data_IF_871710906614
#
_entry.id   IF_871710906614
#
_cell.length_a   1.000
_cell.length_b   1.000
_cell.length_c   1.000
_cell.angle_alpha   90.00
_cell.angle_beta   90.00
_cell.angle_gamma   90.00
#
_symmetry.space_group_name_H-M   'P 1'
#
loop_
_entity.id
_entity.type
_entity.pdbx_description
1 polymer ?
#
# COMPACT_ATOMS: atom_id res chain seq x y z
N UNK A 1 17.71 -9.08 -12.19
CA UNK A 1 15.82 -8.49 -12.76
C UNK A 1 15.28 -9.55 -13.98
N UNK A 2 16.70 -10.35 -14.93
CA UNK A 2 15.90 -10.75 -16.14
C UNK A 2 15.13 -12.82 -14.95
N UNK A 3 16.59 -13.33 -14.24
CA UNK A 3 16.46 -14.13 -13.38
C UNK A 3 15.14 -14.20 -12.99
N UNK A 4 14.67 -13.23 -12.21
CA UNK A 4 13.90 -12.89 -11.47
C UNK A 4 12.54 -12.53 -11.88
N UNK A 5 12.29 -12.13 -12.93
CA UNK A 5 11.47 -12.51 -14.01
C UNK A 5 11.28 -13.65 -15.05
N UNK A 6 11.94 -14.30 -15.43
CA UNK A 6 12.20 -15.62 -16.09
C UNK A 6 10.66 -16.58 -14.99
N UNK A 7 11.19 -16.73 -13.91
CA UNK A 7 10.57 -17.81 -13.00
C UNK A 7 9.10 -17.34 -12.40
N UNK A 8 9.36 -15.97 -12.26
CA UNK A 8 7.89 -15.08 -11.33
C UNK A 8 7.13 -14.70 -12.26
N UNK A 9 5.92 -14.28 -11.54
CA UNK A 9 4.72 -13.79 -12.07
C UNK A 9 4.68 -12.08 -11.52
N UNK A 10 5.38 -11.96 -11.00
CA UNK A 10 5.66 -10.56 -10.07
C UNK A 10 6.76 -10.25 -9.35
N UNK A 11 7.85 -9.03 -9.06
CA UNK A 11 8.88 -8.67 -8.74
C UNK A 11 8.20 -7.26 -8.15
N UNK A 12 8.70 -8.05 -6.64
CA UNK A 12 8.45 -6.82 -6.06
C UNK A 12 9.38 -6.16 -5.38
N UNK A 13 9.84 -4.96 -5.31
CA UNK A 13 10.62 -4.39 -4.73
C UNK A 13 10.41 -3.04 -3.54
N UNK A 14 11.26 -3.26 -2.60
CA UNK A 14 10.85 -2.75 -1.02
C UNK A 14 11.28 -0.69 -0.90
N UNK A 15 12.47 -0.72 -1.99
CA UNK A 15 13.18 -0.17 -2.03
C UNK A 15 13.85 0.40 -3.17
N UNK A 16 14.67 1.45 -3.96
CA UNK A 16 15.36 1.55 -4.47
C UNK A 16 14.95 2.22 -6.41
N UNK A 17 13.31 2.28 -6.19
CA UNK A 17 12.67 3.23 -7.19
C UNK A 17 12.42 4.39 -7.05
N UNK A 18 13.36 5.34 -6.29
CA UNK A 18 13.11 6.94 -6.49
C UNK A 18 14.06 7.45 -7.07
N UNK A 19 14.15 8.58 -6.89
CA UNK A 19 14.71 10.15 -7.83
C UNK A 19 16.71 9.98 -6.98
N UNK A 20 16.95 9.21 -6.00
CA UNK A 20 18.15 9.09 -5.72
C UNK A 20 18.74 8.82 -6.82
N UNK A 21 20.24 9.53 -6.56
CA UNK A 21 21.66 9.01 -7.66
C UNK A 21 21.84 7.50 -7.41
N UNK A 22 21.05 6.64 -6.65
CA UNK A 22 22.05 4.96 -6.18
C UNK A 22 20.28 4.21 -7.05
N UNK A 23 19.39 5.34 -7.31
CA UNK A 23 18.38 3.79 -7.73
C UNK A 23 18.73 3.09 -8.76
N UNK A 24 19.21 1.80 -8.86
CA UNK A 24 19.53 1.35 -9.80
C UNK A 24 18.38 0.40 -10.75
N UNK A 25 17.38 -0.25 -9.24
CA UNK A 25 16.32 -1.23 -9.80
C UNK A 25 15.49 -0.33 -10.88
N UNK A 26 15.41 1.18 -11.02
CA UNK A 26 14.41 2.04 -12.43
C UNK A 26 15.32 1.38 -13.76
N UNK A 27 16.44 1.84 -13.94
CA UNK A 27 17.51 1.59 -15.08
C UNK A 27 17.18 0.30 -15.52
N UNK A 28 17.24 -0.69 -14.13
CA UNK A 28 17.44 -2.10 -14.91
C UNK A 28 15.68 -2.72 -15.63
N UNK A 29 14.56 -2.01 -14.80
CA UNK A 29 13.34 -2.33 -15.12
C UNK A 29 13.21 -1.90 -16.70
N UNK A 30 13.48 -0.41 -17.10
CA UNK A 30 13.27 0.27 -17.95
C UNK A 30 14.21 -0.38 -19.26
N UNK A 31 14.73 -1.03 -19.06
CA UNK A 31 16.30 -1.37 -19.65
C UNK A 31 15.64 -2.82 -20.33
N UNK A 32 14.71 -3.61 -19.86
CA UNK A 32 14.08 -4.66 -19.67
C UNK A 32 12.54 -4.85 -19.83
N UNK A 33 12.20 -3.54 -20.38
CA UNK A 33 10.66 -3.24 -19.86
C UNK A 33 10.00 -1.72 -19.86
N UNK A 34 8.79 -2.11 -18.93
CA UNK A 34 8.58 -0.96 -18.60
C UNK A 34 7.96 -0.40 -17.37
N UNK A 35 8.04 0.62 -16.90
CA UNK A 35 7.96 1.26 -15.64
C UNK A 35 7.06 2.50 -15.78
N UNK A 36 5.91 2.80 -15.08
CA UNK A 36 5.69 3.73 -14.25
C UNK A 36 6.03 4.60 -13.18
N UNK A 37 5.77 5.80 -13.03
CA UNK A 37 6.14 6.28 -11.34
C UNK A 37 4.76 7.01 -10.59
N UNK A 38 4.30 6.39 -10.19
CA UNK A 38 2.99 6.83 -9.88
C UNK A 38 2.65 8.05 -8.75
N UNK A 39 2.04 8.97 -8.44
CA UNK A 39 1.88 10.01 -7.30
C UNK A 39 0.57 9.22 -6.63
N UNK A 40 0.09 8.49 -6.28
CA UNK A 40 -0.97 7.85 -5.44
C UNK A 40 -1.46 8.97 -4.29
N UNK A 41 -2.63 9.62 -4.55
CA UNK A 41 -3.65 10.33 -3.93
C UNK A 41 -3.60 9.35 -2.29
N UNK A 42 -2.75 8.82 -1.69
CA UNK A 42 -2.69 8.17 -0.86
C UNK A 42 -1.95 8.47 0.38
N UNK A 43 -1.79 8.07 1.79
CA UNK A 43 -1.25 8.64 3.11
C UNK A 43 -1.17 7.66 3.81
N UNK A 44 -0.10 7.06 4.13
CA UNK A 44 0.56 6.77 4.02
C UNK A 44 0.95 6.12 2.50
N UNK A 45 2.02 6.11 1.57
CA UNK A 45 2.15 5.49 0.40
C UNK A 45 2.16 6.20 -1.11
N UNK A 46 2.75 8.00 -1.03
CA UNK A 46 2.31 8.39 -1.73
C UNK A 46 3.14 7.84 -3.23
N UNK A 47 3.99 7.66 -3.29
CA UNK A 47 5.53 6.93 -4.82
C UNK A 47 4.55 5.46 -4.87
N UNK A 48 4.50 4.97 -5.57
CA UNK A 48 4.16 3.53 -6.16
C UNK A 48 4.87 3.56 -7.39
N UNK A 49 5.68 2.29 -7.61
CA UNK A 49 5.96 1.94 -9.03
C UNK A 49 5.66 0.71 -10.04
N UNK A 50 4.95 0.73 -11.10
CA UNK A 50 4.13 -0.35 -11.50
C UNK A 50 4.63 -0.15 -12.95
N UNK A 51 5.19 -1.61 -13.21
CA UNK A 51 5.54 -2.12 -14.86
C UNK A 51 5.53 -3.34 -14.85
N UNK A 52 6.11 -4.10 -15.66
CA UNK A 52 6.31 -5.36 -16.60
C UNK A 52 8.36 -5.35 -17.03
N UNK A 53 8.46 -6.36 -16.91
CA UNK A 53 9.74 -7.16 -17.09
C UNK A 53 9.71 -7.93 -18.28
N UNK A 54 10.24 -8.23 -19.30
CA UNK A 54 9.77 -8.94 -20.35
C UNK A 54 10.88 -10.12 -20.04
N UNK A 55 10.39 -11.37 -20.45
CA UNK A 55 10.85 -12.10 -20.85
C UNK A 55 11.63 -12.33 -21.97
N UNK A 56 13.16 -13.07 -21.74
CA UNK A 56 13.62 -13.44 -23.53
C UNK A 56 13.14 -14.48 -24.00
N UNK A 57 13.32 -14.15 -25.58
CA UNK A 57 12.67 -14.95 -26.90
C UNK A 57 11.12 -14.59 -26.90
N UNK A 58 10.71 -13.12 -26.31
CA UNK A 58 9.25 -13.15 -26.34
C UNK A 58 9.65 -11.69 -27.47
N UNK A 59 9.22 -11.86 -29.22
CA UNK A 59 9.45 -10.95 -29.62
C UNK A 59 8.23 -9.95 -29.56
N UNK A 60 8.39 -9.06 -28.53
CA UNK A 60 7.47 -8.45 -27.99
C UNK A 60 5.60 -9.21 -28.06
N UNK A 61 5.91 -10.32 -27.56
CA UNK A 61 4.72 -11.15 -27.78
C UNK A 61 4.40 -11.77 -26.79
N UNK A 62 4.02 -11.58 -25.02
CA UNK A 62 3.03 -12.26 -24.29
C UNK A 62 3.33 -12.34 -23.17
N UNK A 63 4.95 -12.91 -22.74
CA UNK A 63 4.95 -13.28 -21.42
C UNK A 63 5.95 -12.30 -20.79
N UNK A 64 5.52 -11.90 -19.63
CA UNK A 64 6.65 -10.81 -18.52
C UNK A 64 5.69 -11.16 -17.13
N UNK A 65 7.09 -10.47 -16.47
CA UNK A 65 6.63 -10.52 -14.69
C UNK A 65 6.40 -9.24 -14.92
N UNK A 66 5.45 -8.97 -13.92
CA UNK A 66 4.89 -7.59 -13.74
C UNK A 66 6.10 -7.27 -12.20
N UNK A 67 6.21 -5.81 -12.62
CA UNK A 67 7.11 -4.90 -11.25
C UNK A 67 6.79 -4.51 -10.34
N UNK A 68 6.13 -4.05 -9.72
CA UNK A 68 5.62 -3.39 -8.13
C UNK A 68 6.82 -2.98 -7.11
N UNK A 69 7.00 -0.92 -7.05
CA UNK A 69 8.10 -1.16 -6.10
C UNK A 69 7.23 0.12 -5.18
N UNK A 70 7.50 -0.42 -4.09
CA UNK A 70 7.21 0.23 -2.81
C UNK A 70 8.02 1.51 -2.23
N UNK A 71 7.29 2.47 -1.67
CA UNK A 71 7.81 3.34 -0.75
C UNK A 71 9.02 2.73 0.14
N UNK A 72 10.42 3.16 0.55
CA UNK A 72 11.16 2.95 1.17
C UNK A 72 10.92 3.19 2.90
N UNK A 73 9.53 4.14 3.24
CA UNK A 73 9.38 4.26 4.88
C UNK A 73 8.76 2.83 5.10
N UNK A 74 8.49 1.97 6.38
CA UNK A 74 8.23 1.36 6.50
C UNK A 74 6.83 1.01 6.31
N UNK A 75 6.15 2.05 7.12
CA UNK A 75 4.71 2.00 7.45
C UNK A 75 3.74 2.43 5.98
N UNK A 76 4.69 3.00 4.93
CA UNK A 76 4.27 3.36 3.94
C UNK A 76 4.61 2.23 2.70
N UNK A 77 5.77 1.49 3.57
CA UNK A 77 5.51 0.02 2.13
C UNK A 77 4.72 -0.68 2.23
N UNK A 78 4.42 -0.97 3.79
CA UNK A 78 3.30 -2.06 4.57
C UNK A 78 2.05 -1.16 4.26
N UNK A 79 1.58 -0.14 4.48
CA UNK A 79 0.29 -0.25 4.11
C UNK A 79 -0.10 0.21 2.64
N UNK A 80 0.92 0.28 1.42
CA UNK A 80 0.86 0.22 0.12
C UNK A 80 0.88 -1.08 -0.10
N UNK A 81 1.64 -2.02 0.32
CA UNK A 81 1.46 -3.69 -0.21
C UNK A 81 -0.15 -3.98 0.13
N UNK A 82 -0.40 -3.42 1.16
CA UNK A 82 -1.85 -4.33 1.39
C UNK A 82 -3.01 -3.60 0.67
N UNK A 83 -2.75 -2.02 0.41
CA UNK A 83 -3.51 -1.79 -0.09
C UNK A 83 -3.98 -1.70 -2.20
N UNK A 84 -2.12 -2.08 -2.23
CA UNK A 84 -2.28 -1.95 -3.69
C UNK A 84 -2.11 -3.73 -4.36
N UNK A 85 -0.74 -4.26 -3.73
CA UNK A 85 0.19 -5.18 -3.89
C UNK A 85 -0.99 -6.70 -3.13
N UNK A 86 -1.42 -6.79 -2.61
CA UNK A 86 -1.85 -7.63 -1.72
C UNK A 86 -3.56 -7.90 -2.93
N UNK A 87 -3.97 -6.99 -3.24
CA UNK A 87 -5.86 -6.72 -4.25
C UNK A 87 -4.71 -7.75 -5.49
N UNK A 88 -3.80 -6.87 -6.23
CA UNK A 88 -3.29 -7.55 -7.16
C UNK A 88 -2.95 -8.98 -7.45
N UNK A 89 -1.80 -9.42 -6.34
CA UNK A 89 -1.43 -11.00 -5.82
C UNK A 89 -2.78 -11.66 -5.80
N UNK A 90 -4.10 -11.30 -4.87
CA UNK A 90 -5.09 -12.08 -5.32
C UNK A 90 -6.18 -12.49 -6.34
N UNK A 91 -5.99 -10.87 -7.20
CA UNK A 91 -6.59 -11.37 -8.82
C UNK A 91 -5.17 -11.97 -9.63
N UNK A 92 -4.05 -12.20 -9.53
CA UNK A 92 -3.74 -12.71 -10.09
C UNK A 92 -3.51 -14.80 -9.98
N UNK A 93 -4.36 -14.73 -8.58
CA UNK A 93 -4.67 -15.87 -8.08
C UNK A 93 -5.57 -16.51 -8.48
N UNK A 94 -6.50 -15.73 -9.10
CA UNK A 94 -7.71 -16.03 -9.61
C UNK A 94 -9.29 -15.49 -8.50
N UNK A 95 -8.97 -14.86 -7.46
CA UNK A 95 -9.77 -14.13 -6.51
C UNK A 95 -10.56 -13.16 -7.45
N UNK A 96 -11.39 -13.30 -7.03
CA UNK A 96 -12.60 -11.88 -7.92
C UNK A 96 -13.03 -10.53 -6.84
N UNK A 97 -13.45 -11.18 -5.64
CA UNK A 97 -13.37 -10.14 -4.11
C UNK A 97 -11.96 -10.07 -3.81
N UNK A 98 -11.30 -8.88 -4.27
CA UNK A 98 -10.19 -8.70 -3.68
C UNK A 98 -10.05 -7.42 -2.63
N UNK A 99 -11.04 -6.52 -2.35
CA UNK A 99 -10.61 -5.55 -1.86
C UNK A 99 -11.08 -5.58 -0.51
N UNK A 100 -10.09 -5.04 0.37
CA UNK A 100 -10.53 -5.11 1.92
C UNK A 100 -11.67 -5.06 2.16
N UNK A 101 -11.85 -5.72 3.62
CA UNK A 101 -13.64 -5.77 3.86
C UNK A 101 -13.61 -4.65 4.85
N UNK A 102 -13.90 -3.72 4.87
CA UNK A 102 -14.27 -2.19 5.99
C UNK A 102 -15.38 -3.10 6.71
N UNK A 103 -15.50 -2.70 8.23
CA UNK A 103 -16.51 -2.78 9.17
C UNK A 103 -16.46 -1.27 9.46
N UNK A 104 -17.60 -0.91 10.19
CA UNK A 104 -18.22 0.63 10.54
C UNK A 104 -17.48 0.35 12.42
N UNK A 105 -17.12 1.89 12.57
CA UNK A 105 -16.66 1.76 13.67
C UNK A 105 -16.90 3.23 14.38
N UNK A 106 -16.94 3.53 15.44
CA UNK A 106 -17.32 4.73 16.43
C UNK A 106 -15.65 5.16 16.44
N UNK A 107 -15.12 5.99 16.17
CA UNK A 107 -14.07 7.07 16.63
C UNK A 107 -14.16 7.66 17.78
N UNK A 108 -13.38 7.74 18.64
CA UNK A 108 -12.38 7.73 19.90
C UNK A 108 -11.25 9.20 19.43
N UNK A 109 -11.53 9.74 18.39
CA UNK A 109 -10.84 10.51 18.14
C UNK A 109 -11.08 11.75 17.53
N UNK A 110 -10.34 13.09 16.68
CA UNK A 110 -10.79 13.81 15.86
C UNK A 110 -9.87 13.73 15.36
N UNK A 111 -10.26 14.11 13.60
CA UNK A 111 -9.61 14.93 12.26
C UNK A 111 -10.29 16.45 12.27
N UNK A 112 -9.49 17.18 12.46
CA UNK A 112 -9.80 18.44 12.44
C UNK A 112 -9.31 19.30 10.96
N UNK A 113 -8.29 18.86 10.69
CA UNK A 113 -7.89 19.45 9.47
C UNK A 113 -7.56 18.27 8.23
N UNK A 114 -8.49 18.39 7.27
CA UNK A 114 -8.51 17.40 6.48
C UNK A 114 -7.55 17.39 5.59
N UNK A 115 -7.09 16.08 5.04
CA UNK A 115 -5.89 16.28 4.31
C UNK A 115 -6.87 15.88 2.75
N UNK A 116 -5.78 16.34 1.64
CA UNK A 116 -6.23 16.46 0.01
C UNK A 116 -6.23 14.72 -0.02
N UNK A 117 -5.97 13.75 0.62
CA UNK A 117 -5.76 12.35 -0.23
C UNK A 117 -6.43 11.86 0.85
N UNK A 118 -6.50 10.54 0.49
CA UNK A 118 -6.92 9.81 1.55
C UNK A 118 -5.90 9.22 2.24
N UNK A 119 -6.60 9.05 3.76
CA UNK A 119 -5.61 8.29 4.90
C UNK A 119 -6.25 6.87 5.27
N UNK A 120 -4.99 6.45 5.54
CA UNK A 120 -5.06 4.94 5.91
C UNK A 120 -4.60 4.97 7.27
N UNK A 121 -4.98 5.80 8.55
CA UNK A 121 -4.79 5.97 9.65
C UNK A 121 -4.46 4.58 10.23
N UNK A 122 -3.78 4.52 11.66
CA UNK A 122 -3.29 3.40 12.15
C UNK A 122 -4.20 3.38 13.39
N UNK A 123 -5.19 2.57 13.59
CA UNK A 123 -6.19 2.45 14.54
C UNK A 123 -5.84 1.10 15.45
N UNK A 124 -6.48 1.02 17.18
CA UNK A 124 -6.91 0.15 17.76
C UNK A 124 -8.62 -0.09 18.38
N UNK A 125 -8.73 -0.55 18.77
CA UNK A 125 -9.72 -0.81 19.34
C UNK A 125 -9.43 -0.71 21.14
N UNK A 126 -10.54 0.61 22.17
CA UNK A 126 -10.39 0.37 22.73
C UNK A 126 -10.86 -0.50 23.74
N UNK A 127 -11.26 -0.69 24.71
CA UNK A 127 -11.78 -1.91 25.79
C UNK A 127 -13.62 -1.32 25.63
N UNK A 128 -13.61 0.05 25.53
CA UNK A 128 -15.03 0.15 24.86
C UNK A 128 -15.72 -0.33 23.52
N UNK A 129 -14.99 -0.93 22.40
CA UNK A 129 -14.90 -0.80 21.42
C UNK A 129 -14.93 0.34 20.29
N UNK A 130 -14.41 1.45 20.55
CA UNK A 130 -14.19 2.71 19.87
C UNK A 130 -13.07 2.54 19.27
N UNK A 131 -12.67 3.27 18.68
CA UNK A 131 -11.09 3.42 17.84
C UNK A 131 -10.19 4.17 18.73
N UNK A 132 -9.27 4.20 18.72
CA UNK A 132 -8.59 5.43 18.84
C UNK A 132 -7.11 5.22 17.85
N UNK A 133 -6.43 6.71 17.74
CA UNK A 133 -5.57 6.56 16.63
C UNK A 133 -4.12 6.52 17.48
N UNK A 134 -3.22 5.66 16.60
CA UNK A 134 -1.91 5.88 17.02
C UNK A 134 -1.27 6.94 17.42
N UNK A 135 -0.90 7.89 18.18
CA UNK A 135 -0.14 9.36 18.58
C UNK A 135 0.47 9.86 17.54
N UNK A 136 1.39 9.37 17.17
CA UNK A 136 2.69 9.46 15.91
C UNK A 136 2.04 8.39 14.62
N UNK A 137 1.39 9.29 13.68
CA UNK A 137 1.30 8.83 12.75
C UNK A 137 2.18 8.82 11.16
N UNK A 138 3.20 9.48 11.52
CA UNK A 138 4.31 9.40 10.80
C UNK A 138 5.08 7.72 9.82
N UNK A 139 5.16 7.98 8.41
CA UNK A 139 5.08 6.97 7.83
C UNK A 139 6.87 6.07 8.19
N UNK A 140 7.27 6.87 8.68
CA UNK A 140 8.75 6.22 9.68
C UNK A 140 8.43 5.41 10.79
N UNK A 141 7.22 5.82 11.52
CA UNK A 141 7.44 5.01 12.91
C UNK A 141 6.45 3.39 12.61
N UNK A 142 7.55 2.47 12.45
CA UNK A 142 7.20 0.97 12.73
C UNK A 142 6.03 0.40 12.95
N UNK A 143 6.29 1.17 14.67
CA UNK A 143 5.92 0.70 16.31
C UNK A 143 4.45 1.04 15.97
N UNK A 144 3.71 2.11 15.25
CA UNK A 144 2.26 2.49 14.87
C UNK A 144 1.64 1.19 14.02
N UNK A 145 2.42 0.81 13.69
CA UNK A 145 1.85 -0.27 12.69
C UNK A 145 1.61 -1.21 13.46
N UNK A 146 2.61 -2.51 14.36
CA UNK A 146 2.64 -3.55 15.41
C UNK A 146 1.19 -3.02 16.52
N UNK A 147 1.67 -1.91 16.51
CA UNK A 147 0.59 -1.48 18.07
C UNK A 147 -1.12 -1.43 17.41
N UNK A 148 -1.45 -1.60 16.01
CA UNK A 148 -2.86 -1.10 15.61
C UNK A 148 -3.31 -2.47 15.54
N UNK A 149 -4.45 -2.27 15.70
CA UNK A 149 -5.10 -3.80 15.21
C UNK A 149 -5.81 -3.72 13.80
N UNK A 150 -5.49 -2.39 13.20
CA UNK A 150 -6.44 -2.25 12.02
C UNK A 150 -5.83 -0.74 11.29
N UNK A 151 -6.90 -0.39 10.24
CA UNK A 151 -6.34 1.26 9.50
C UNK A 151 -7.81 1.81 9.60
N UNK A 152 -7.84 2.89 9.87
CA UNK A 152 -9.04 3.54 9.54
C UNK A 152 -9.39 4.18 8.29
N UNK A 153 -9.82 4.42 7.20
CA UNK A 153 -10.05 4.30 5.97
C UNK A 153 -10.80 5.80 5.60
N UNK A 154 -10.11 7.00 5.89
CA UNK A 154 -10.35 8.31 6.13
C UNK A 154 -10.38 8.60 4.28
N UNK A 155 -11.76 9.04 3.93
CA UNK A 155 -11.66 10.04 2.94
C UNK A 155 -10.88 10.62 2.45
N UNK A 156 -10.33 11.30 1.45
CA UNK A 156 -9.92 12.97 1.39
C UNK A 156 -11.00 14.19 1.46
N UNK A 157 -10.44 15.33 2.17
CA UNK A 157 -11.31 16.08 2.57
C UNK A 157 -12.11 15.90 3.81
N UNK A 158 -12.03 14.46 4.58
CA UNK A 158 -12.91 14.68 5.42
C UNK A 158 -12.79 15.18 7.26
N UNK A 159 -13.12 15.30 7.49
CA UNK A 159 -12.54 15.59 9.06
C UNK A 159 -13.57 14.51 9.78
N UNK A 160 -13.50 13.92 11.41
CA UNK A 160 -13.81 13.53 11.89
C UNK A 160 -14.13 14.01 13.66
N UNK A 161 -15.11 13.72 13.81
CA UNK A 161 -15.45 14.07 15.20
C UNK A 161 -14.99 13.11 16.29
N UNK A 162 -15.31 12.90 17.46
CA UNK A 162 -15.68 11.59 18.14
C UNK A 162 -17.40 11.27 18.29
N UNK A 163 -17.27 9.97 18.34
CA UNK A 163 -19.10 9.52 18.49
C UNK A 163 -19.15 9.29 16.80
N UNK A 164 -18.81 9.92 15.36
CA UNK A 164 -18.83 9.92 14.32
C UNK A 164 -18.51 8.15 13.37
N UNK A 165 -19.24 7.55 13.27
CA UNK A 165 -18.88 6.08 12.14
C UNK A 165 -18.02 6.25 11.63
N UNK A 166 -17.00 5.60 11.56
CA UNK A 166 -15.73 5.60 10.85
C UNK A 166 -16.09 4.36 9.92
N UNK A 167 -15.19 4.50 8.66
CA UNK A 167 -14.62 3.02 7.92
C UNK A 167 -13.40 2.35 8.59
N UNK A 168 -13.46 1.56 9.20
CA UNK A 168 -12.36 0.74 9.66
C UNK A 168 -12.33 -0.57 9.20
N UNK A 169 -10.76 -0.90 8.84
CA UNK A 169 -10.48 -2.34 7.93
C UNK A 169 -9.39 -2.61 9.04
N UNK A 170 -9.82 -3.76 9.53
CA UNK A 170 -9.11 -5.23 11.09
C UNK A 170 -8.17 -5.57 10.03
N UNK A 171 -7.07 -5.59 10.69
CA UNK A 171 -5.91 -6.49 10.60
C UNK A 171 -5.91 -7.84 10.43
N UNK A 172 -6.80 -7.84 10.60
CA UNK A 172 -7.30 -9.71 10.65
C UNK A 172 -7.73 -10.00 8.83
N UNK A 173 -8.39 -8.97 8.19
CA UNK A 173 -9.04 -9.19 6.77
C UNK A 173 -7.97 -8.47 6.19
N UNK A 174 -6.56 -8.18 6.49
CA UNK A 174 -5.91 -7.86 5.41
C UNK A 174 -4.51 -9.17 5.69
N UNK A 175 -4.24 -10.04 6.68
CA UNK A 175 -3.26 -10.56 6.78
C UNK A 175 -3.65 -12.46 7.07
N UNK A 176 -4.86 -12.09 6.16
CA UNK A 176 -5.15 -13.69 5.94
C UNK A 176 -5.38 -13.92 4.16
#
# INVERSE_FOLDING_TARGET
MRDAAAANDLILSTAGVSVGEEDHVRPAVEQLGELGLWKISMKPGKPFAFGRVFRDGADGKGVSAHFMGLPGNPVSSFVTFLMLVRPFLLRLQGVQDVAPRALHATANFEIRKPDGRREFLRARQNAEGALELFGNQSSGVLTSAVWGDGLVDNPAMTTVSKGDTVRYIPMSELLQ
#
